data_IF_664099827309
#
_entry.id   IF_664099827309
#
_cell.length_a   1.000
_cell.length_b   1.000
_cell.length_c   1.000
_cell.angle_alpha   90.00
_cell.angle_beta   90.00
_cell.angle_gamma   90.00
#
_symmetry.space_group_name_H-M   'P 1'
#
loop_
_entity.id
_entity.type
_entity.pdbx_description
1 polymer ?
#
# COMPACT_ATOMS: atom_id res chain seq x y z
N UNK A 1 5.30 -8.69 5.96
CA UNK A 1 4.17 -9.74 5.09
C UNK A 1 5.04 -11.19 5.18
N UNK A 2 4.19 -12.08 4.79
CA UNK A 2 5.38 -13.54 4.77
C UNK A 2 3.72 -14.12 3.21
N UNK A 3 5.01 -15.70 3.41
CA UNK A 3 4.11 -16.07 2.04
C UNK A 3 2.54 -16.66 2.06
N UNK A 4 2.19 -16.70 3.18
CA UNK A 4 0.76 -16.81 3.96
C UNK A 4 -0.18 -15.81 3.69
N UNK A 5 0.41 -14.49 3.64
CA UNK A 5 -0.14 -13.79 3.40
C UNK A 5 -0.48 -13.79 1.68
N UNK A 6 0.88 -14.50 0.48
CA UNK A 6 -0.10 -14.37 -0.43
C UNK A 6 -0.97 -15.22 -0.45
N UNK A 7 -0.99 -16.44 0.03
CA UNK A 7 -2.12 -17.37 -0.02
C UNK A 7 -3.14 -17.10 1.12
N UNK A 8 -3.17 -15.86 1.63
CA UNK A 8 -4.33 -15.66 2.24
C UNK A 8 -5.14 -14.83 1.19
N UNK A 9 -5.05 -13.75 0.30
CA UNK A 9 -5.59 -13.14 -0.40
C UNK A 9 -5.41 -13.72 -2.17
N UNK A 10 -5.46 -15.34 -2.29
CA UNK A 10 -5.91 -16.11 -3.53
C UNK A 10 -7.07 -17.33 -2.84
N UNK A 11 -7.77 -17.09 -4.00
CA UNK A 11 -8.64 -18.21 -3.36
C UNK A 11 -9.13 -18.94 -4.81
N UNK A 12 -9.54 -20.43 -4.39
CA UNK A 12 -9.95 -21.52 -5.50
C UNK A 12 -11.30 -20.57 -5.79
N UNK A 13 -11.52 -20.09 -7.06
CA UNK A 13 -12.65 -19.54 -7.95
C UNK A 13 -13.21 -20.84 -9.34
N UNK A 14 -14.39 -21.52 -8.60
CA UNK A 14 -14.89 -22.71 -9.39
C UNK A 14 -13.64 -23.76 -10.21
N UNK A 15 -13.04 -23.98 -11.20
CA UNK A 15 -11.70 -24.55 -11.81
C UNK A 15 -10.79 -23.69 -12.29
N UNK A 16 -10.66 -22.34 -11.40
CA UNK A 16 -9.91 -21.46 -11.42
C UNK A 16 -9.02 -21.26 -10.14
N UNK A 17 -8.61 -20.19 -10.16
CA UNK A 17 -8.08 -18.91 -9.15
C UNK A 17 -8.54 -17.52 -9.06
N UNK A 18 -8.75 -16.82 -8.20
CA UNK A 18 -9.29 -15.52 -7.95
C UNK A 18 -8.15 -15.08 -6.73
N UNK A 19 -8.34 -13.39 -7.09
CA UNK A 19 -7.25 -12.60 -5.66
C UNK A 19 -8.59 -11.89 -5.16
N UNK A 20 -8.35 -12.37 -3.69
CA UNK A 20 -9.13 -11.28 -2.98
C UNK A 20 -8.81 -9.48 -2.93
N UNK A 21 -9.35 -8.74 -3.07
CA UNK A 21 -8.92 -7.55 -2.66
C UNK A 21 -9.87 -6.46 -2.58
N UNK A 22 -9.28 -6.11 -1.04
CA UNK A 22 -10.50 -4.96 -0.27
C UNK A 22 -10.34 -3.29 -1.04
N UNK A 23 -11.48 -2.86 -1.82
CA UNK A 23 -11.15 -1.82 -2.41
C UNK A 23 -11.54 -0.70 -1.38
N UNK A 24 -11.64 0.89 -2.01
CA UNK A 24 -11.88 1.96 -1.45
C UNK A 24 -13.19 1.77 -0.15
N UNK A 25 -13.81 1.19 -0.76
CA UNK A 25 -15.30 0.15 0.14
C UNK A 25 -15.04 -0.49 1.12
N UNK A 26 -15.19 -0.07 2.42
CA UNK A 26 -15.35 -0.99 3.49
C UNK A 26 -15.91 -2.28 3.40
N UNK A 27 -17.19 -2.02 3.10
CA UNK A 27 -18.11 -2.76 3.15
C UNK A 27 -18.20 -3.85 2.02
N UNK A 28 -17.64 -4.06 1.12
CA UNK A 28 -17.12 -4.84 0.04
C UNK A 28 -15.79 -5.40 -0.08
N UNK A 29 -15.69 -7.19 -0.72
CA UNK A 29 -14.57 -7.06 -1.24
C UNK A 29 -14.60 -8.04 -2.00
N UNK A 30 -13.82 -7.31 -3.04
CA UNK A 30 -14.04 -7.70 -4.65
C UNK A 30 -12.83 -9.40 -5.15
N UNK A 31 -13.42 -10.34 -5.79
CA UNK A 31 -12.27 -10.90 -6.35
C UNK A 31 -12.48 -11.19 -7.79
N UNK A 32 -11.09 -10.59 -7.99
CA UNK A 32 -10.61 -10.45 -9.55
C UNK A 32 -10.21 -11.63 -10.20
N UNK A 33 -10.83 -12.07 -10.93
CA UNK A 33 -10.33 -13.18 -11.80
C UNK A 33 -10.33 -13.54 -13.55
N UNK A 34 -10.33 -14.07 -14.02
CA UNK A 34 -10.71 -14.29 -15.37
C UNK A 34 -11.90 -14.61 -16.01
N UNK A 35 -11.85 -13.79 -16.84
CA UNK A 35 -12.88 -13.80 -17.50
C UNK A 35 -14.26 -14.94 -17.72
N UNK A 36 -13.64 -15.90 -18.26
CA UNK A 36 -13.46 -17.19 -18.51
C UNK A 36 -14.01 -18.46 -17.62
N UNK A 37 -13.28 -18.03 -16.32
CA UNK A 37 -14.11 -18.81 -15.57
C UNK A 37 -15.42 -19.07 -15.25
N UNK A 38 -16.15 -17.81 -15.22
CA UNK A 38 -17.41 -17.45 -15.13
C UNK A 38 -18.35 -17.99 -16.43
N UNK A 39 -17.17 -18.50 -17.72
CA UNK A 39 -18.50 -19.12 -18.65
C UNK A 39 -18.28 -21.05 -18.63
N UNK A 40 -19.14 -21.48 -18.94
CA UNK A 40 -19.49 -22.71 -19.70
C UNK A 40 -19.41 -22.94 -21.02
N UNK A 41 -18.61 -23.80 -21.47
CA UNK A 41 -18.41 -24.20 -22.91
C UNK A 41 -20.32 -25.28 -23.04
N UNK A 42 -20.98 -24.48 -24.11
CA UNK A 42 -22.33 -25.39 -24.44
C UNK A 42 -21.87 -25.92 -25.93
N UNK A 43 -21.64 -27.39 -25.96
CA UNK A 43 -21.16 -27.97 -26.82
C UNK A 43 -22.83 -28.30 -27.84
N UNK A 44 -22.32 -27.80 -29.27
CA UNK A 44 -23.98 -28.20 -30.10
C UNK A 44 -22.63 -29.26 -31.04
N UNK A 45 -23.61 -29.98 -31.35
CA UNK A 45 -23.47 -31.37 -32.15
C UNK A 45 -23.69 -30.74 -33.60
N UNK A 46 -24.25 -29.95 -33.96
CA UNK A 46 -24.42 -29.13 -35.20
C UNK A 46 -24.20 -27.60 -35.40
N UNK A 47 -23.97 -26.76 -34.07
CA UNK A 47 -23.88 -25.15 -34.36
C UNK A 47 -22.32 -24.96 -33.04
N UNK A 48 -21.76 -24.14 -33.78
CA UNK A 48 -20.52 -23.75 -33.10
C UNK A 48 -20.05 -23.91 -31.70
N UNK A 49 -19.49 -24.26 -30.79
CA UNK A 49 -19.56 -24.36 -29.48
C UNK A 49 -20.18 -22.65 -29.31
N UNK A 50 -20.87 -22.75 -28.24
CA UNK A 50 -21.21 -21.14 -27.50
C UNK A 50 -20.88 -21.33 -26.41
N UNK A 51 -20.17 -20.16 -25.30
CA UNK A 51 -20.46 -19.56 -24.02
C UNK A 51 -21.91 -19.08 -23.83
N UNK A 52 -21.67 -19.93 -21.86
CA UNK A 52 -23.09 -18.82 -21.74
C UNK A 52 -21.97 -18.75 -19.92
N UNK A 53 -22.47 -17.84 -19.65
CA UNK A 53 -22.45 -17.10 -17.94
C UNK A 53 -23.36 -18.27 -17.67
N UNK A 54 -22.02 -18.45 -16.43
CA UNK A 54 -22.58 -19.56 -15.29
C UNK A 54 -23.84 -18.63 -14.44
N UNK A 55 -24.25 -19.19 -14.02
CA UNK A 55 -26.02 -18.72 -12.67
C UNK A 55 -25.15 -18.96 -11.51
N UNK A 56 -24.72 -19.40 -11.09
CA UNK A 56 -23.82 -19.81 -9.71
C UNK A 56 -22.29 -20.03 -9.56
N UNK A 57 -21.40 -19.72 -9.55
CA UNK A 57 -20.24 -19.73 -8.72
C UNK A 57 -19.37 -20.46 -7.21
N UNK A 58 -18.98 -21.51 -7.39
CA UNK A 58 -18.34 -21.71 -5.91
C UNK A 58 -16.89 -21.21 -5.61
N UNK A 59 -16.90 -20.87 -4.70
CA UNK A 59 -14.95 -20.42 -3.83
C UNK A 59 -14.77 -20.80 -2.99
N UNK A 60 -13.43 -20.67 -2.61
CA UNK A 60 -13.00 -21.42 -1.19
C UNK A 60 -12.04 -20.48 -0.47
N UNK A 61 -12.20 -20.03 0.42
CA UNK A 61 -11.17 -19.10 1.48
C UNK A 61 -9.77 -19.75 1.53
N UNK A 62 -8.39 -19.58 1.81
CA UNK A 62 -7.44 -20.09 2.17
C UNK A 62 -7.51 -20.83 3.45
N UNK A 63 -8.22 -20.26 4.44
CA UNK A 63 -8.55 -20.45 5.89
C UNK A 63 -9.95 -21.68 6.32
N UNK A 64 -10.29 -21.73 4.60
CA UNK A 64 -10.99 -23.08 5.15
C UNK A 64 -11.63 -23.55 3.37
N UNK A 65 -10.87 -24.47 3.01
CA UNK A 65 -10.82 -24.99 1.83
C UNK A 65 -11.85 -26.51 1.55
N UNK A 66 -12.44 -26.58 2.72
CA UNK A 66 -13.32 -28.10 2.71
C UNK A 66 -14.44 -27.30 2.27
N UNK A 67 -14.94 -26.21 2.94
CA UNK A 67 -16.00 -25.97 2.37
C UNK A 67 -16.65 -24.74 1.45
N UNK A 68 -16.67 -25.17 -0.04
CA UNK A 68 -17.29 -24.43 -1.08
C UNK A 68 -18.41 -23.20 -0.66
N UNK A 69 -18.06 -21.76 -0.61
CA UNK A 69 -19.27 -21.43 -0.73
C UNK A 69 -19.67 -20.98 -1.77
N UNK A 70 -21.06 -20.69 -2.17
CA UNK A 70 -21.75 -20.23 -3.23
C UNK A 70 -21.86 -18.99 -3.31
N UNK A 71 -21.70 -18.35 -4.78
CA UNK A 71 -22.24 -17.13 -5.47
C UNK A 71 -22.85 -17.04 -6.52
N UNK A 72 -24.17 -16.34 -6.21
CA UNK A 72 -25.21 -15.95 -7.57
C UNK A 72 -23.89 -15.38 -8.44
N UNK A 73 -24.12 -15.61 -9.72
CA UNK A 73 -23.59 -14.59 -10.52
C UNK A 73 -24.51 -13.44 -11.54
N UNK A 74 -24.78 -12.62 -11.38
CA UNK A 74 -25.45 -11.53 -12.31
C UNK A 74 -24.67 -10.67 -12.72
N UNK A 75 -24.64 -10.51 -13.78
CA UNK A 75 -24.11 -9.13 -14.86
C UNK A 75 -24.79 -7.84 -14.41
N UNK A 76 -23.79 -7.18 -13.75
CA UNK A 76 -24.35 -5.93 -13.43
C UNK A 76 -25.06 -5.36 -12.08
N UNK A 77 -25.01 -6.62 -11.44
CA UNK A 77 -25.09 -6.69 -10.01
C UNK A 77 -24.11 -6.94 -8.69
N UNK A 78 -23.56 -8.03 -9.20
CA UNK A 78 -22.44 -8.46 -8.55
C UNK A 78 -21.50 -9.02 -9.10
N UNK A 79 -21.13 -9.67 -10.69
CA UNK A 79 -20.23 -9.79 -11.32
C UNK A 79 -20.49 -8.92 -12.45
N UNK A 80 -19.06 -8.16 -12.80
CA UNK A 80 -18.69 -7.50 -13.82
C UNK A 80 -17.73 -7.59 -14.94
N UNK A 81 -17.42 -7.64 -15.65
CA UNK A 81 -16.38 -7.88 -16.57
C UNK A 81 -16.35 -6.67 -17.69
N UNK A 82 -14.85 -7.09 -18.48
CA UNK A 82 -14.80 -6.18 -19.33
C UNK A 82 -15.48 -5.71 -20.53
N UNK A 83 -16.15 -4.69 -20.74
CA UNK A 83 -16.84 -4.22 -22.35
C UNK A 83 -16.15 -4.93 -23.06
N UNK A 84 -14.68 -4.73 -23.56
CA UNK A 84 -13.73 -5.15 -24.99
C UNK A 84 -14.18 -6.87 -24.91
N UNK A 85 -14.16 -7.38 -25.35
CA UNK A 85 -14.38 -8.81 -25.67
C UNK A 85 -13.33 -9.54 -25.74
N UNK A 86 -12.19 -9.22 -25.76
CA UNK A 86 -11.08 -9.98 -25.74
C UNK A 86 -10.48 -9.62 -24.73
N UNK A 87 -10.35 -8.93 -23.76
CA UNK A 87 -10.03 -8.93 -22.42
C UNK A 87 -10.70 -9.62 -21.78
N UNK A 88 -9.75 -10.90 -21.56
CA UNK A 88 -9.71 -11.72 -20.41
C UNK A 88 -10.33 -11.50 -18.69
N UNK A 89 -10.87 -10.46 -18.05
CA UNK A 89 -10.87 -9.73 -17.50
C UNK A 89 -12.13 -9.79 -16.39
N UNK A 90 -12.61 -10.06 -15.52
CA UNK A 90 -13.92 -9.90 -14.56
C UNK A 90 -13.60 -10.05 -13.11
N UNK A 91 -14.42 -9.10 -12.49
CA UNK A 91 -14.79 -8.64 -10.91
C UNK A 91 -16.29 -9.44 -10.47
N UNK A 92 -16.41 -10.18 -9.47
CA UNK A 92 -17.37 -10.38 -8.54
C UNK A 92 -17.19 -9.69 -7.51
N UNK A 93 -18.15 -9.17 -6.57
CA UNK A 93 -18.32 -8.06 -5.23
C UNK A 93 -18.68 -9.27 -4.38
N UNK A 94 -18.60 -9.11 -3.46
CA UNK A 94 -18.95 -9.96 -2.29
C UNK A 94 -19.30 -8.44 -1.15
N UNK A 95 -20.44 -8.72 -0.46
CA UNK A 95 -20.49 -7.64 0.52
C UNK A 95 -20.43 -8.03 1.72
N UNK A 96 -19.34 -8.09 1.91
CA UNK A 96 -18.44 -8.40 3.18
C UNK A 96 -17.05 -7.91 3.30
N UNK A 97 -16.33 -7.48 4.53
CA UNK A 97 -15.55 -7.45 4.75
C UNK A 97 -14.51 -8.10 5.14
N UNK A 98 -13.35 -8.80 4.67
CA UNK A 98 -12.38 -9.88 4.55
C UNK A 98 -11.69 -9.02 5.75
N UNK A 99 -11.15 -7.84 5.62
CA UNK A 99 -9.85 -7.36 6.35
C UNK A 99 -8.34 -7.56 5.31
N UNK A 100 -8.84 -7.71 4.35
CA UNK A 100 -7.68 -7.56 3.24
C UNK A 100 -7.41 -6.65 2.72
N UNK A 101 -6.98 -5.51 3.84
CA UNK A 101 -6.77 -4.17 3.45
C UNK A 101 -4.98 -3.74 3.36
N UNK A 102 -4.11 -4.74 2.81
CA UNK A 102 -2.62 -4.27 2.56
C UNK A 102 -2.59 -5.37 1.13
N UNK A 103 -3.19 -5.08 0.02
CA UNK A 103 -2.94 -5.50 -1.39
C UNK A 103 -3.17 -3.50 -2.14
N UNK A 104 -2.09 -3.37 -3.11
CA UNK A 104 -2.25 -2.30 -3.07
C UNK A 104 -2.22 -2.67 -5.45
N UNK A 105 -2.90 -1.94 -5.70
CA UNK A 105 -2.28 -2.00 -7.46
C UNK A 105 -0.68 -1.79 -7.74
N UNK A 106 -0.45 -2.19 -9.06
CA UNK A 106 0.67 -1.82 -9.24
C UNK A 106 0.56 -2.05 -11.18
N UNK A 107 0.40 -0.79 -11.46
CA UNK A 107 0.17 -0.23 -12.99
C UNK A 107 1.53 -0.46 -14.10
N UNK A 108 2.20 -0.91 -13.59
CA UNK A 108 3.83 -2.09 -14.41
C UNK A 108 3.43 -2.92 -15.13
N UNK A 109 3.99 -2.74 -16.38
CA UNK A 109 4.15 -3.24 -17.69
C UNK A 109 5.21 -4.00 -17.90
N UNK A 110 6.27 -3.36 -17.14
CA UNK A 110 7.43 -3.96 -17.15
C UNK A 110 8.19 -4.29 -15.84
N UNK A 111 9.17 -5.29 -15.94
CA UNK A 111 9.92 -5.02 -14.18
C UNK A 111 9.39 -6.05 -13.08
N UNK A 112 9.05 -7.30 -13.73
CA UNK A 112 8.66 -8.31 -12.67
C UNK A 112 9.59 -8.90 -11.68
N UNK A 113 10.55 -8.54 -11.52
CA UNK A 113 11.85 -9.20 -10.15
C UNK A 113 11.05 -9.10 -8.96
N UNK A 114 10.60 -10.34 -8.51
CA UNK A 114 10.30 -10.75 -7.30
C UNK A 114 9.11 -10.80 -7.19
N UNK A 115 8.16 -10.66 -8.01
CA UNK A 115 6.72 -10.93 -8.10
C UNK A 115 6.27 -12.91 -8.55
N UNK A 116 5.54 -12.94 -8.42
CA UNK A 116 5.04 -14.85 -8.57
C UNK A 116 3.27 -14.78 -8.87
N UNK A 117 3.54 -15.81 -9.85
CA UNK A 117 2.19 -16.10 -10.17
C UNK A 117 1.36 -17.17 -8.81
N UNK A 118 0.39 -16.49 -8.01
CA UNK A 118 -0.10 -17.17 -6.94
C UNK A 118 -1.17 -17.83 -7.38
N UNK A 119 -1.90 -19.12 -7.01
CA UNK A 119 -2.96 -19.52 -7.46
C UNK A 119 -3.60 -20.87 -6.58
N UNK A 120 -4.46 -21.67 -6.87
CA UNK A 120 -4.42 -23.38 -6.81
C UNK A 120 -4.36 -23.90 -7.84
N UNK A 121 -3.55 -24.47 -8.79
CA UNK A 121 -3.35 -25.95 -9.80
C UNK A 121 -4.05 -26.61 -9.19
N UNK A 122 -4.79 -26.97 -10.31
CA UNK A 122 -5.60 -28.18 -10.42
C UNK A 122 -5.07 -29.69 -10.19
N UNK A 123 -4.06 -29.57 -10.27
CA UNK A 123 -3.32 -30.94 -10.00
C UNK A 123 -2.40 -31.08 -8.37
N UNK A 124 -3.17 -29.68 -7.79
CA UNK A 124 -2.75 -29.60 -6.22
C UNK A 124 -3.96 -29.69 -5.37
N UNK A 125 -5.01 -29.87 -5.92
CA UNK A 125 -6.55 -29.54 -5.30
C UNK A 125 -6.74 -31.03 -4.35
N UNK A 126 -6.49 -31.71 -4.51
CA UNK A 126 -6.23 -32.99 -3.70
C UNK A 126 -5.25 -32.89 -2.84
N UNK A 127 -4.27 -32.12 -2.51
CA UNK A 127 -3.01 -32.51 -1.73
C UNK A 127 -3.55 -31.51 -0.19
N UNK A 128 -2.83 -31.87 0.92
CA UNK A 128 -3.02 -31.27 2.20
C UNK A 128 -2.37 -29.42 1.74
N UNK A 129 -1.53 -28.83 0.82
CA UNK A 129 -1.28 -27.95 1.13
C UNK A 129 -2.05 -27.33 -0.98
N UNK A 130 -3.48 -27.21 -1.16
CA UNK A 130 -3.66 -27.05 -1.89
C UNK A 130 -2.92 -25.93 -2.99
N UNK A 131 -2.42 -24.85 -1.96
CA UNK A 131 -1.73 -23.21 -2.75
C UNK A 131 -0.58 -23.51 -3.26
N UNK A 132 -0.49 -23.22 -4.47
CA UNK A 132 0.80 -22.86 -5.38
C UNK A 132 1.44 -21.57 -5.57
N UNK A 133 2.89 -21.09 -5.70
CA UNK A 133 3.42 -19.95 -6.43
C UNK A 133 4.70 -20.42 -7.37
N UNK A 134 4.46 -20.02 -8.47
CA UNK A 134 5.54 -19.66 -9.28
C UNK A 134 6.49 -18.83 -9.59
N UNK A 135 8.10 -18.95 -9.60
CA UNK A 135 8.80 -17.36 -9.67
C UNK A 135 8.58 -17.03 -11.25
N UNK A 136 8.74 -15.53 -11.26
CA UNK A 136 8.44 -14.81 -12.65
C UNK A 136 10.08 -14.40 -13.31
N UNK A 137 10.82 -15.06 -13.83
CA UNK A 137 11.96 -14.99 -14.58
C UNK A 137 12.04 -13.83 -15.28
N UNK A 138 11.21 -13.41 -16.12
CA UNK A 138 11.85 -12.90 -17.42
C UNK A 138 9.84 -12.12 -18.35
N UNK A 139 9.58 -10.91 -19.05
CA UNK A 139 9.31 -10.22 -19.56
C UNK A 139 9.72 -10.64 -21.16
N UNK A 140 8.74 -11.51 -21.59
CA UNK A 140 8.46 -12.12 -22.94
C UNK A 140 7.99 -10.99 -23.87
N UNK A 141 6.70 -10.28 -23.31
CA UNK A 141 6.47 -9.21 -24.10
C UNK A 141 5.62 -8.42 -23.64
N UNK A 142 5.01 -7.24 -23.52
CA UNK A 142 4.01 -6.70 -23.21
C UNK A 142 3.44 -5.36 -24.02
N UNK A 143 1.92 -4.98 -23.94
CA UNK A 143 1.57 -3.93 -24.54
C UNK A 143 0.07 -3.95 -23.38
N UNK A 144 -0.75 -2.99 -23.10
CA UNK A 144 -1.71 -2.34 -23.05
C UNK A 144 -2.83 -3.27 -22.29
N UNK A 145 -2.79 -4.29 -23.46
CA UNK A 145 -4.04 -5.08 -22.85
C UNK A 145 -3.53 -6.98 -22.60
N UNK A 146 -2.22 -6.83 -22.38
CA UNK A 146 -2.30 -8.22 -22.34
C UNK A 146 -0.32 -7.98 -22.30
N UNK A 147 0.32 -9.03 -21.16
CA UNK A 147 1.75 -9.33 -21.00
C UNK A 147 2.12 -10.60 -20.88
N UNK A 148 3.03 -11.17 -21.59
CA UNK A 148 3.37 -12.12 -21.45
C UNK A 148 4.83 -12.41 -20.89
N UNK A 149 4.48 -13.00 -19.93
CA UNK A 149 5.70 -13.50 -18.80
C UNK A 149 6.16 -15.06 -19.18
N UNK A 150 7.45 -15.20 -18.63
CA UNK A 150 7.87 -16.52 -18.47
C UNK A 150 8.50 -16.79 -16.92
N UNK A 151 7.75 -18.23 -16.42
CA UNK A 151 8.49 -18.85 -15.64
C UNK A 151 9.52 -18.86 -14.97
N UNK A 152 10.29 -19.49 -14.24
CA UNK A 152 11.61 -19.77 -13.78
C UNK A 152 11.54 -21.33 -13.88
N UNK A 153 10.06 -21.95 -13.91
CA UNK A 153 10.35 -23.68 -14.14
C UNK A 153 9.60 -23.56 -15.17
N UNK A 154 11.08 -23.78 -16.17
CA UNK A 154 10.13 -23.73 -17.69
C UNK A 154 10.21 -24.49 -18.53
N UNK A 155 9.58 -25.92 -18.16
CA UNK A 155 9.04 -27.11 -18.41
C UNK A 155 8.05 -27.78 -17.96
N UNK A 156 7.26 -26.53 -17.27
CA UNK A 156 6.29 -26.67 -16.39
C UNK A 156 5.06 -27.21 -18.29
N UNK A 157 4.18 -28.07 -18.47
CA UNK A 157 3.48 -28.98 -19.28
C UNK A 157 1.91 -27.97 -18.73
N UNK A 158 1.51 -28.26 -19.75
CA UNK A 158 -0.24 -27.34 -19.62
C UNK A 158 -0.86 -27.90 -18.39
N UNK A 159 -0.82 -28.89 -18.03
CA UNK A 159 -1.23 -29.52 -16.83
C UNK A 159 -1.13 -28.72 -15.74
N UNK A 160 0.05 -29.01 -15.21
CA UNK A 160 0.67 -28.25 -14.30
C UNK A 160 0.55 -26.72 -14.40
N UNK A 161 0.13 -25.97 -14.93
CA UNK A 161 -0.21 -24.65 -15.13
C UNK A 161 -1.87 -24.57 -15.39
N UNK A 162 -2.35 -25.61 -15.69
CA UNK A 162 -3.74 -25.72 -14.96
C UNK A 162 -4.85 -25.16 -14.06
N UNK A 163 -6.02 -24.40 -13.41
CA UNK A 163 -6.09 -24.22 -12.74
C UNK A 163 -5.59 -22.57 -11.61
N UNK A 164 -4.27 -22.05 -12.19
CA UNK A 164 -3.64 -21.17 -12.09
C UNK A 164 -4.49 -19.87 -12.62
N UNK A 165 -5.47 -19.88 -13.56
CA UNK A 165 -6.18 -19.17 -14.21
C UNK A 165 -6.66 -18.46 -13.59
N UNK A 166 -7.22 -17.14 -13.41
CA UNK A 166 -7.59 -16.12 -12.81
C UNK A 166 -6.61 -15.81 -11.06
N UNK A 167 -5.41 -16.03 -11.11
CA UNK A 167 -4.51 -16.35 -9.87
C UNK A 167 -3.45 -14.64 -10.36
N UNK A 168 -3.36 -14.24 -9.15
CA UNK A 168 -2.44 -13.10 -9.22
C UNK A 168 -1.32 -12.86 -9.57
N UNK A 169 -0.48 -12.26 -10.37
CA UNK A 169 0.64 -11.85 -10.10
C UNK A 169 1.07 -10.24 -9.00
N UNK A 170 1.69 -11.08 -7.95
CA UNK A 170 1.72 -10.64 -6.63
C UNK A 170 3.53 -10.45 -6.19
N UNK A 171 3.84 -9.42 -5.38
CA UNK A 171 5.03 -9.23 -5.01
C UNK A 171 4.62 -8.99 -3.66
N UNK A 172 5.25 -9.29 -2.73
CA UNK A 172 5.53 -8.70 -1.25
C UNK A 172 6.06 -7.60 -1.45
N UNK A 173 5.73 -6.20 -0.70
CA UNK A 173 6.52 -5.28 -0.67
C UNK A 173 6.42 -4.50 0.84
N UNK A 174 7.75 -4.54 1.55
CA UNK A 174 7.60 -4.13 2.93
C UNK A 174 6.35 -5.05 3.44
N UNK A 175 5.65 -4.14 3.64
CA UNK A 175 4.22 -4.25 4.55
C UNK A 175 3.10 -4.60 4.18
N UNK A 176 3.40 -4.72 2.48
CA UNK A 176 2.04 -4.84 1.33
C UNK A 176 2.46 -5.74 0.45
N UNK A 177 0.92 -6.14 -0.17
CA UNK A 177 1.41 -6.74 -1.31
C UNK A 177 1.02 -6.28 -2.44
N UNK A 178 1.93 -6.35 -3.59
CA UNK A 178 1.91 -5.24 -5.15
C UNK A 178 0.97 -6.52 -6.09
N UNK A 179 0.22 -6.14 -6.78
CA UNK A 179 -0.80 -6.79 -7.78
C UNK A 179 -0.66 -6.04 -8.90
N UNK A 180 0.02 -7.17 -9.96
CA UNK A 180 0.33 -6.17 -11.44
C UNK A 180 -0.47 -6.67 -11.91
N UNK A 181 -1.22 -7.71 -12.22
CA UNK A 181 -2.44 -8.49 -12.80
C UNK A 181 -2.54 -9.80 -12.52
N UNK A 182 -4.04 -9.96 -13.62
CA UNK A 182 -4.08 -11.44 -13.17
C UNK A 182 -3.65 -12.24 -14.68
N UNK A 183 -3.12 -13.48 -14.30
CA UNK A 183 -3.24 -14.72 -14.82
C UNK A 183 -4.71 -15.14 -16.06
N UNK A 184 -4.29 -14.78 -17.38
CA UNK A 184 -5.34 -15.64 -17.82
C UNK A 184 -5.18 -16.91 -18.62
N UNK A 185 -5.28 -17.05 -19.82
CA UNK A 185 -4.98 -18.64 -20.23
C UNK A 185 -3.57 -18.33 -20.65
N UNK A 186 -3.31 -19.56 -20.72
CA UNK A 186 -1.44 -20.35 -21.19
C UNK A 186 -2.21 -20.53 -22.74
N UNK A 187 -1.35 -20.48 -23.50
CA UNK A 187 -0.87 -20.96 -24.86
C UNK A 187 -1.16 -22.59 -24.72
N UNK A 188 -2.15 -23.22 -26.10
CA UNK A 188 -2.39 -24.38 -26.12
C UNK A 188 -0.90 -24.92 -26.66
N UNK A 189 -0.54 -25.90 -26.09
CA UNK A 189 0.97 -26.77 -26.02
C UNK A 189 1.83 -26.30 -25.57
N UNK A 190 3.06 -26.75 -25.99
CA UNK A 190 4.26 -26.86 -25.04
C UNK A 190 4.37 -25.02 -24.87
N UNK A 191 4.00 -24.66 -23.58
CA UNK A 191 4.08 -23.38 -22.97
C UNK A 191 5.29 -23.05 -22.27
N UNK A 192 6.11 -23.88 -22.62
CA UNK A 192 7.77 -23.41 -21.64
C UNK A 192 7.96 -22.77 -20.72
N UNK A 193 6.93 -22.82 -19.66
CA UNK A 193 6.38 -21.71 -18.58
C UNK A 193 6.06 -20.24 -18.81
N UNK A 194 5.79 -20.03 -20.40
CA UNK A 194 4.39 -18.90 -20.73
C UNK A 194 3.50 -18.93 -20.43
N UNK A 195 3.15 -17.39 -19.41
CA UNK A 195 1.65 -17.21 -19.53
C UNK A 195 1.36 -15.91 -19.71
N UNK A 196 0.07 -15.69 -19.67
CA UNK A 196 -0.87 -14.24 -20.47
C UNK A 196 -1.20 -14.09 -19.39
N UNK A 197 -0.97 -12.64 -18.86
CA UNK A 197 -1.96 -12.11 -17.73
C UNK A 197 -1.84 -10.92 -18.04
N UNK A 198 -3.60 -10.63 -17.51
CA UNK A 198 -4.36 -9.10 -17.73
C UNK A 198 -3.71 -8.39 -16.94
N UNK A 199 -3.27 -7.08 -17.76
CA UNK A 199 -2.56 -5.75 -16.35
C UNK A 199 -4.16 -5.49 -15.06
N UNK A 200 -3.52 -5.59 -14.60
CA UNK A 200 -4.19 -4.49 -13.34
C UNK A 200 -4.98 -3.17 -13.55
N UNK A 201 -4.31 -2.66 -14.70
CA UNK A 201 -5.17 -1.28 -15.42
C UNK A 201 -6.41 -1.76 -16.12
N UNK A 202 -7.00 -2.42 -16.70
CA UNK A 202 -7.81 -3.45 -17.29
C UNK A 202 -8.64 -3.77 -16.21
N UNK A 203 -8.33 -4.18 -14.85
CA UNK A 203 -9.75 -4.51 -13.82
C UNK A 203 -9.94 -2.84 -13.31
N UNK A 204 -8.82 -1.62 -13.43
CA UNK A 204 -9.33 0.05 -13.39
C UNK A 204 -10.69 0.26 -13.92
N UNK A 205 -9.92 -0.51 -15.02
CA UNK A 205 -11.17 0.22 -16.42
C UNK A 205 -12.78 -0.58 -16.36
N UNK A 206 -13.10 -1.67 -15.43
CA UNK A 206 -14.13 -2.17 -15.09
C UNK A 206 -14.91 -1.88 -13.63
N UNK A 207 -13.83 -1.61 -13.39
CA UNK A 207 -14.13 -0.39 -11.85
C UNK A 207 -14.56 1.35 -12.64
N UNK A 208 -13.88 1.98 -13.35
CA UNK A 208 -14.53 2.73 -13.91
C UNK A 208 -15.57 3.06 -14.98
N UNK A 209 -15.84 1.83 -15.72
CA UNK A 209 -17.33 1.95 -16.56
C UNK A 209 -18.29 1.53 -15.79
N UNK A 210 -18.50 0.85 -14.83
CA UNK A 210 -19.95 0.46 -13.64
C UNK A 210 -19.47 1.49 -12.37
N UNK A 211 -18.95 2.46 -12.24
CA UNK A 211 -18.71 3.15 -11.25
C UNK A 211 -18.82 2.70 -10.06
N UNK A 212 -17.84 1.48 -10.00
CA UNK A 212 -17.43 0.51 -8.81
C UNK A 212 -16.25 1.37 -7.87
N UNK A 213 -16.54 0.64 -6.54
CA UNK A 213 -15.34 1.58 -6.17
C UNK A 213 -14.10 1.36 -5.90
N UNK A 214 -13.14 2.49 -6.00
CA UNK A 214 -11.73 2.19 -6.68
C UNK A 214 -10.76 1.11 -5.99
N UNK A 215 -9.87 0.72 -6.89
CA UNK A 215 -8.88 -0.35 -6.18
C UNK A 215 -7.95 0.14 -5.55
N UNK A 216 -7.82 0.80 -4.58
CA UNK A 216 -7.28 1.75 -3.66
C UNK A 216 -7.42 0.65 -2.22
N UNK A 217 -6.61 0.59 -1.31
CA UNK A 217 -6.99 -0.04 0.28
C UNK A 217 -8.36 0.85 1.03
N UNK A 218 -9.23 0.37 1.18
CA UNK A 218 -10.08 0.51 2.11
C UNK A 218 -9.78 1.46 3.34
N UNK A 219 -8.37 1.49 4.13
CA UNK A 219 -8.34 2.17 4.95
C UNK A 219 -7.81 3.53 4.70
N UNK A 220 -7.43 3.65 3.12
CA UNK A 220 -7.80 5.33 2.98
C UNK A 220 -8.70 5.54 2.77
N UNK A 221 -9.90 5.17 2.83
CA UNK A 221 -11.72 6.37 2.70
C UNK A 221 -11.65 6.66 4.17
N UNK A 222 -10.88 6.51 5.00
CA UNK A 222 -11.01 7.33 6.35
C UNK A 222 -10.08 6.90 7.65
N UNK A 223 -9.96 8.10 8.10
CA UNK A 223 -8.21 8.71 8.91
C UNK A 223 -8.72 7.67 9.93
N UNK A 224 -10.00 7.88 10.65
CA UNK A 224 -10.41 6.60 11.77
C UNK A 224 -9.86 5.32 11.66
N UNK A 225 -9.70 4.50 10.45
CA UNK A 225 -8.92 3.26 10.52
C UNK A 225 -7.78 3.17 10.68
N UNK A 226 -6.56 4.27 10.54
CA UNK A 226 -5.52 4.21 11.15
C UNK A 226 -5.21 4.93 12.51
N UNK A 227 -6.38 5.45 12.86
CA UNK A 227 -5.79 6.85 14.00
C UNK A 227 -5.43 5.59 15.13
N UNK A 228 -5.97 4.81 15.31
CA UNK A 228 -5.52 3.65 16.55
C UNK A 228 -4.03 2.97 16.43
N UNK A 229 -3.43 2.96 15.15
CA UNK A 229 -2.21 2.88 14.75
C UNK A 229 -1.06 4.07 15.06
N UNK A 230 -1.51 5.16 14.91
CA UNK A 230 -0.85 6.22 14.71
C UNK A 230 -0.74 6.61 16.98
N UNK A 231 -1.72 6.37 17.02
CA UNK A 231 -1.93 6.63 18.53
C UNK A 231 -1.63 5.19 19.41
N UNK A 232 -0.89 4.35 19.25
CA UNK A 232 -0.46 3.34 19.68
C UNK A 232 0.21 3.88 20.93
N UNK A 233 1.31 4.48 21.36
CA UNK A 233 1.96 5.30 22.18
C UNK A 233 2.09 3.76 23.09
N UNK A 234 2.60 3.17 22.78
CA UNK A 234 3.15 1.77 23.14
C UNK A 234 4.30 2.01 24.34
N UNK A 235 5.13 2.36 24.42
CA UNK A 235 6.50 2.91 24.96
C UNK A 235 6.08 4.12 26.65
N UNK A 236 4.62 5.12 26.13
CA UNK A 236 4.14 5.60 27.16
C UNK A 236 3.37 5.17 28.47
N UNK A 237 3.99 5.50 29.45
CA UNK A 237 2.97 5.50 30.88
C UNK A 237 1.34 4.40 30.37
N UNK A 238 0.88 3.41 30.82
CA UNK A 238 -0.24 2.99 30.76
C UNK A 238 -1.54 3.80 31.40
N UNK A 239 -0.89 4.85 32.54
CA UNK A 239 -1.81 5.69 33.12
C UNK A 239 -2.39 6.97 31.67
N UNK A 240 -1.12 7.02 31.19
CA UNK A 240 -1.44 8.41 30.57
C UNK A 240 -1.57 8.02 29.02
N UNK A 241 -1.19 7.04 28.31
CA UNK A 241 -1.87 6.77 27.11
C UNK A 241 -3.42 6.85 26.52
N UNK A 242 -4.38 6.13 27.73
CA UNK A 242 -5.93 6.42 27.48
C UNK A 242 -5.85 8.17 27.35
N UNK A 243 -5.33 8.82 28.07
CA UNK A 243 -5.54 10.20 28.33
C UNK A 243 -5.29 10.89 27.11
N UNK A 244 -4.05 10.54 26.58
CA UNK A 244 -3.38 10.96 25.13
C UNK A 244 -4.46 10.16 23.87
N UNK A 245 -4.58 9.43 24.10
CA UNK A 245 -5.45 8.92 22.81
C UNK A 245 -7.05 9.50 22.87
N UNK A 246 -7.36 9.93 23.59
CA UNK A 246 -8.14 11.06 23.71
C UNK A 246 -8.29 12.10 23.21
N UNK A 247 -7.13 13.06 23.54
CA UNK A 247 -6.43 14.43 23.19
C UNK A 247 -6.03 14.40 21.90
N UNK A 248 -5.50 13.34 21.45
CA UNK A 248 -4.89 13.33 20.16
C UNK A 248 -6.15 13.01 18.84
N UNK A 249 -6.75 12.05 19.58
CA UNK A 249 -8.34 12.16 18.91
C UNK A 249 -9.25 13.25 18.52
N UNK A 250 -9.83 13.99 19.52
CA UNK A 250 -9.84 15.61 19.58
C UNK A 250 -8.98 16.07 18.20
N UNK A 251 -7.69 16.06 18.55
CA UNK A 251 -6.94 16.91 17.40
C UNK A 251 -7.17 16.99 16.67
N UNK A 252 -7.18 15.23 15.80
CA UNK A 252 -7.31 14.66 14.66
C UNK A 252 -8.85 15.31 14.10
N UNK A 253 -9.41 15.36 15.03
CA UNK A 253 -10.77 16.20 14.33
C UNK A 253 -10.52 17.43 13.20
N UNK A 254 -9.60 18.36 13.85
CA UNK A 254 -9.02 19.54 13.07
C UNK A 254 -8.44 19.35 11.75
N UNK A 255 -8.02 17.91 11.15
CA UNK A 255 -7.16 17.54 10.05
C UNK A 255 -8.32 17.52 9.23
N UNK A 256 -8.68 18.34 7.89
CA UNK A 256 -9.90 18.58 7.03
C UNK A 256 -8.67 17.95 5.76
N UNK A 257 -8.70 17.05 5.39
CA UNK A 257 -8.46 16.63 4.00
C UNK A 257 -8.87 14.80 3.84
N UNK A 258 -8.91 14.23 2.51
CA UNK A 258 -8.91 12.90 3.10
C UNK A 258 -7.64 12.05 2.45
N UNK A 259 -8.01 11.28 2.93
CA UNK A 259 -6.41 10.68 2.39
C UNK A 259 -6.59 10.00 0.99
N UNK A 260 -7.78 9.44 0.58
CA UNK A 260 -8.29 8.83 -1.06
C UNK A 260 -7.17 10.67 -2.04
N UNK A 261 -7.72 11.66 -1.68
CA UNK A 261 -7.67 13.06 -2.41
C UNK A 261 -5.97 12.63 -2.61
N UNK A 262 -5.44 12.41 -1.60
CA UNK A 262 -3.97 12.99 -0.87
C UNK A 262 -3.29 12.14 -1.85
N UNK A 263 -4.03 10.66 -1.46
CA UNK A 263 -2.89 9.55 -2.86
C UNK A 263 -3.21 9.78 -3.95
N UNK A 264 -3.93 10.18 -4.84
CA UNK A 264 -3.94 10.52 -6.20
C UNK A 264 -3.03 11.64 -6.63
N UNK A 265 -2.61 12.74 -5.39
CA UNK A 265 -1.80 13.73 -5.38
C UNK A 265 -0.26 13.98 -6.15
N UNK A 266 0.14 14.61 -6.62
CA UNK A 266 1.27 15.17 -6.75
C UNK A 266 2.54 15.11 -5.60
N UNK A 267 1.78 15.98 -4.66
CA UNK A 267 2.25 16.05 -3.57
C UNK A 267 2.86 15.13 -2.92
N UNK A 268 2.72 14.24 -2.40
CA UNK A 268 2.60 12.68 -2.37
C UNK A 268 3.84 12.08 -2.71
N UNK A 269 4.10 12.02 -3.87
CA UNK A 269 5.06 11.44 -5.20
C UNK A 269 6.35 11.88 -4.32
N UNK A 270 6.32 13.13 -3.71
CA UNK A 270 7.87 13.82 -3.31
C UNK A 270 8.09 13.73 -1.86
N UNK A 271 7.38 12.75 -1.09
CA UNK A 271 7.14 12.29 0.01
C UNK A 271 8.48 11.28 0.58
N UNK A 272 8.25 10.37 -0.69
CA UNK A 272 9.21 9.44 -0.40
C UNK A 272 10.27 9.16 -1.36
N UNK A 273 11.58 8.49 -0.67
CA UNK A 273 12.54 8.41 -1.02
C UNK A 273 13.07 6.95 -2.18
N UNK A 274 11.64 6.46 -2.58
CA UNK A 274 11.74 5.13 -3.13
C UNK A 274 9.98 4.74 -3.65
N UNK A 275 9.41 4.72 -4.93
CA UNK A 275 8.13 4.83 -5.80
C UNK A 275 8.08 3.92 -5.36
N UNK A 276 7.81 2.57 -4.84
CA UNK A 276 7.53 1.39 -4.09
C UNK A 276 6.84 2.10 -2.72
N UNK A 277 7.41 2.98 -1.80
CA UNK A 277 6.77 3.43 -0.48
C UNK A 277 5.69 3.71 -0.36
N UNK A 278 4.93 4.65 -1.57
CA UNK A 278 3.30 5.06 -1.14
C UNK A 278 2.96 3.62 -1.11
N UNK A 279 2.76 2.72 -1.56
CA UNK A 279 2.23 1.43 -1.84
C UNK A 279 2.36 0.84 -0.13
N UNK A 280 2.52 1.26 0.89
CA UNK A 280 3.04 1.01 2.00
C UNK A 280 1.49 1.56 3.03
N UNK A 281 1.01 0.48 4.47
CA UNK A 281 0.46 1.15 5.26
C UNK A 281 1.32 1.82 5.96
N UNK A 282 2.33 1.77 6.78
CA UNK A 282 3.35 2.12 7.39
C UNK A 282 3.81 3.47 6.61
N UNK A 283 3.84 3.85 5.66
CA UNK A 283 3.84 5.19 5.16
C UNK A 283 2.65 5.84 5.29
N UNK A 284 1.25 5.25 5.26
CA UNK A 284 0.05 6.14 5.41
C UNK A 284 0.17 6.64 7.02
N UNK A 285 0.61 5.15 7.86
CA UNK A 285 0.88 5.89 9.18
C UNK A 285 1.45 7.00 9.67
N UNK A 286 2.76 7.08 9.17
CA UNK A 286 3.88 8.35 9.02
C UNK A 286 3.23 9.12 8.78
N UNK A 287 2.61 9.29 7.47
CA UNK A 287 1.80 10.60 6.86
C UNK A 287 1.23 11.28 8.19
N UNK A 288 0.11 10.38 8.90
CA UNK A 288 -0.60 10.27 9.70
C UNK A 288 -0.15 11.25 10.97
N UNK A 289 1.31 10.64 11.26
CA UNK A 289 1.98 11.13 12.44
C UNK A 289 2.43 12.87 12.30
N UNK A 290 2.87 12.74 10.42
CA UNK A 290 3.65 14.14 10.54
C UNK A 290 2.43 15.43 10.31
N UNK A 291 1.10 14.52 9.69
CA UNK A 291 0.06 15.79 9.77
C UNK A 291 -0.58 15.89 11.23
N UNK A 292 -0.32 14.74 11.81
CA UNK A 292 -0.60 15.20 13.42
C UNK A 292 0.56 16.51 13.83
N UNK A 293 1.72 16.45 13.58
CA UNK A 293 2.34 16.92 14.06
C UNK A 293 2.60 18.55 13.68
N UNK A 294 2.11 19.01 12.42
CA UNK A 294 1.88 19.89 11.80
C UNK A 294 0.59 20.61 12.35
N UNK A 295 -0.36 19.68 12.59
CA UNK A 295 -2.19 20.69 13.19
C UNK A 295 -1.56 20.87 14.56
N UNK A 296 -0.74 20.09 15.33
CA UNK A 296 -0.39 20.55 16.98
C UNK A 296 0.36 22.47 16.76
N UNK A 297 0.99 22.34 15.36
CA UNK A 297 1.75 23.58 15.62
C UNK A 297 0.68 24.72 14.76
N UNK A 298 -0.03 24.36 13.82
CA UNK A 298 -0.80 24.96 13.53
C UNK A 298 -1.82 25.61 14.39
N UNK A 299 -2.47 27.05 14.53
CA UNK A 299 -3.55 27.44 14.94
C UNK A 299 -4.57 27.04 14.70
N UNK A 300 -5.03 27.00 13.26
CA UNK A 300 -6.38 27.16 12.45
C UNK A 300 -6.55 26.08 11.48
N UNK A 301 -6.74 24.89 12.11
CA UNK A 301 -6.84 23.97 11.48
C UNK A 301 -6.13 23.33 10.61
N UNK A 302 -5.94 22.20 10.20
CA UNK A 302 -5.16 21.52 9.26
C UNK A 302 -5.63 21.15 8.05
N UNK A 303 -5.55 21.72 6.90
CA UNK A 303 -5.81 21.59 5.35
C UNK A 303 -4.77 20.85 4.21
N UNK A 304 -5.39 20.69 2.83
CA UNK A 304 -4.31 20.14 2.22
C UNK A 304 -3.66 21.39 1.90
N UNK A 305 -3.75 22.89 1.64
CA UNK A 305 -3.31 24.08 1.56
C UNK A 305 -1.97 23.80 2.29
N UNK A 306 -2.47 23.85 3.66
CA UNK A 306 -1.60 24.37 4.86
C UNK A 306 -0.65 23.42 4.83
N UNK A 307 -0.66 21.77 4.55
CA UNK A 307 0.16 20.77 4.48
C UNK A 307 1.15 21.32 3.16
N UNK A 308 0.98 21.84 1.80
CA UNK A 308 1.46 22.12 0.96
C UNK A 308 2.42 23.11 1.38
N UNK A 309 1.84 24.53 2.10
CA UNK A 309 2.89 25.56 2.24
C UNK A 309 3.98 24.90 3.39
N UNK A 310 3.63 24.18 4.42
CA UNK A 310 4.30 24.00 5.82
C UNK A 310 5.38 22.79 5.32
N UNK A 311 5.04 21.98 4.74
CA UNK A 311 6.05 21.38 3.56
C UNK A 311 7.24 22.32 3.13
N UNK A 312 7.24 23.29 3.07
CA UNK A 312 8.65 24.10 2.35
C UNK A 312 9.40 24.32 3.69
N UNK A 313 8.84 24.52 4.72
CA UNK A 313 9.60 24.62 5.85
C UNK A 313 9.64 23.74 7.03
N UNK A 314 8.70 22.33 7.00
CA UNK A 314 8.81 21.16 7.99
C UNK A 314 8.43 20.23 6.78
N UNK A 315 9.67 19.77 5.63
CA UNK A 315 9.39 18.75 4.60
C UNK A 315 9.39 17.21 5.13
N UNK A 316 8.53 16.57 4.86
CA UNK A 316 8.04 14.61 5.21
C UNK A 316 8.48 13.82 4.16
N UNK A 317 9.70 13.21 4.71
CA UNK A 317 9.74 12.21 4.03
C UNK A 317 9.99 10.75 4.85
N UNK A 318 9.50 9.89 3.61
CA UNK A 318 9.60 8.30 4.26
C UNK A 318 10.66 7.69 3.76
N UNK A 319 11.37 7.17 4.16
CA UNK A 319 12.17 5.40 4.07
C UNK A 319 11.67 4.31 4.38
N UNK A 320 11.75 3.67 3.66
CA UNK A 320 11.54 1.86 3.44
C UNK A 320 12.80 1.33 4.07
N UNK A 321 13.97 1.82 4.62
CA UNK A 321 14.82 1.15 4.94
C UNK A 321 14.89 1.42 6.54
N UNK A 322 15.47 0.17 7.15
CA UNK A 322 15.73 -0.13 8.54
C UNK A 322 17.14 0.61 9.12
N UNK A 323 17.54 1.20 8.23
CA UNK A 323 18.60 2.16 8.38
C UNK A 323 18.67 3.49 9.78
N UNK A 324 19.34 3.84 10.09
CA UNK A 324 18.92 4.75 10.99
C UNK A 324 19.68 6.52 10.15
N UNK A 325 18.95 7.37 11.25
CA UNK A 325 19.14 8.83 10.52
C UNK A 325 20.61 8.68 9.92
N UNK A 326 21.65 8.40 10.51
CA UNK A 326 22.95 8.89 10.10
C UNK A 326 23.37 8.24 9.30
N UNK A 327 23.18 6.52 9.20
CA UNK A 327 23.22 6.18 7.59
C UNK A 327 22.46 6.13 6.42
N UNK A 328 21.36 7.22 6.34
CA UNK A 328 20.70 7.78 5.48
C UNK A 328 20.78 8.85 5.13
N UNK A 329 21.53 9.90 5.81
CA UNK A 329 21.33 11.48 6.06
C UNK A 329 21.58 11.91 4.92
N UNK A 330 23.40 11.37 4.05
CA UNK A 330 23.27 11.93 2.52
C UNK A 330 22.25 11.71 1.86
N UNK A 331 21.87 10.37 1.69
CA UNK A 331 20.90 10.68 0.84
C UNK A 331 19.28 11.15 1.19
N UNK A 332 18.67 11.38 2.42
CA UNK A 332 17.74 11.84 3.08
C UNK A 332 18.04 13.85 1.93
N UNK A 333 19.11 14.20 2.63
CA UNK A 333 19.73 15.26 2.34
C UNK A 333 19.66 15.60 1.05
N UNK A 334 20.15 15.59 -0.16
CA UNK A 334 20.18 15.51 -1.54
C UNK A 334 18.38 15.10 -1.73
N UNK A 335 17.61 14.49 -1.31
CA UNK A 335 16.17 14.03 -1.79
C UNK A 335 15.43 15.76 -1.01
N UNK A 336 15.88 15.91 -0.07
CA UNK A 336 15.04 16.71 0.86
C UNK A 336 15.60 17.93 0.01
N UNK A 337 16.74 18.65 -0.16
CA UNK A 337 16.64 19.63 -0.72
C UNK A 337 15.62 20.72 -1.89
N UNK A 338 15.12 19.42 -3.04
CA UNK A 338 14.26 19.61 -3.79
C UNK A 338 13.04 21.12 -2.74
N UNK A 339 12.40 21.85 -3.49
CA UNK A 339 11.26 22.71 -3.15
C UNK A 339 10.94 23.14 -1.76
N UNK A 340 12.32 23.67 -1.12
CA UNK A 340 12.39 23.78 0.34
C UNK A 340 12.61 25.56 0.27
N UNK A 341 12.46 25.93 1.58
CA UNK A 341 12.56 27.40 2.19
C UNK A 341 13.72 27.24 2.76
N UNK A 342 14.57 28.47 3.39
CA UNK A 342 15.59 28.57 4.23
C UNK A 342 15.33 27.99 5.77
N UNK A 343 16.04 27.50 6.35
CA UNK A 343 15.70 27.28 7.77
C UNK A 343 14.79 25.37 7.83
N UNK A 344 14.89 24.67 6.83
CA UNK A 344 13.97 23.90 6.72
C UNK A 344 13.94 22.65 7.35
N UNK A 345 13.38 22.39 8.17
CA UNK A 345 13.33 20.88 9.12
C UNK A 345 12.64 19.94 8.58
N UNK A 346 13.67 19.10 8.26
CA UNK A 346 12.93 17.83 7.73
C UNK A 346 12.81 16.71 8.72
N UNK A 347 11.37 16.10 8.38
CA UNK A 347 10.77 15.64 9.48
C UNK A 347 10.49 13.81 8.46
N UNK A 348 11.71 13.40 9.36
CA UNK A 348 12.03 11.63 8.71
C UNK A 348 10.82 10.55 9.53
N UNK A 349 10.84 9.72 8.41
CA UNK A 349 10.13 8.55 8.84
C UNK A 349 11.10 7.10 8.38
N UNK A 350 11.02 6.11 9.33
CA UNK A 350 12.21 5.33 8.76
C UNK A 350 11.28 3.74 9.50
N UNK A 351 11.74 2.52 8.71
CA UNK A 351 10.90 1.32 9.45
C UNK A 351 11.56 0.71 10.53
N UNK A 352 12.61 1.99 11.25
CA UNK A 352 13.60 1.45 12.36
C UNK A 352 12.66 2.54 13.37
N UNK A 353 12.47 2.26 14.53
CA UNK A 353 12.27 3.27 15.88
C UNK A 353 13.46 3.76 16.17
N UNK A 354 13.91 5.13 16.43
CA UNK A 354 15.02 5.63 16.68
C UNK A 354 15.45 4.93 18.42
N UNK A 355 16.84 4.24 18.72
CA UNK A 355 16.62 3.97 19.94
C UNK A 355 17.66 4.93 21.25
N UNK A 356 17.69 5.80 20.62
CA UNK A 356 18.53 6.57 21.33
C UNK A 356 17.97 8.32 21.40
N UNK A 357 18.15 9.62 22.08
CA UNK A 357 17.86 10.78 21.73
C UNK A 357 18.92 11.37 20.38
N UNK A 358 20.00 10.91 20.66
CA UNK A 358 21.14 11.52 19.68
C UNK A 358 20.99 10.80 18.06
N UNK A 359 20.09 10.12 18.08
CA UNK A 359 19.67 9.52 16.57
C UNK A 359 18.14 9.37 16.41
N UNK A 360 17.38 11.01 17.22
CA UNK A 360 16.19 11.42 16.71
C UNK A 360 16.38 12.41 15.82
N UNK A 361 17.28 12.97 16.27
CA UNK A 361 17.68 14.57 16.14
C UNK A 361 19.38 14.91 15.60
N UNK A 362 19.33 15.69 13.63
CA UNK A 362 20.57 15.45 13.89
C UNK A 362 20.75 16.97 12.79
N UNK A 363 21.52 17.86 13.41
CA UNK A 363 21.53 19.63 12.71
C UNK A 363 22.40 19.16 11.23
N UNK A 364 21.85 20.14 9.97
CA UNK A 364 22.40 19.81 9.07
C UNK A 364 23.96 19.89 8.72
N UNK A 365 24.68 21.08 10.38
CA UNK A 365 25.86 21.82 9.83
C UNK A 365 26.95 20.05 10.02
N UNK A 366 26.17 19.34 10.75
CA UNK A 366 27.28 18.27 11.67
C UNK A 366 28.16 17.62 10.50
N UNK A 367 27.50 17.26 9.46
CA UNK A 367 27.86 16.55 8.13
C UNK A 367 28.46 17.57 6.92
N UNK A 368 29.91 16.84 6.38
CA UNK A 368 30.59 17.01 5.44
C UNK A 368 30.08 16.04 4.06
N UNK A 369 28.95 16.91 3.31
CA UNK A 369 28.87 16.85 2.31
C UNK A 369 30.18 16.79 1.14
N UNK A 370 30.37 15.82 0.52
CA UNK A 370 31.93 15.68 -0.24
C UNK A 370 31.66 15.84 -1.77
N UNK A 371 31.55 17.16 -1.78
CA UNK A 371 31.16 17.56 -3.62
C UNK A 371 31.64 17.02 -4.64
N UNK A 372 32.92 16.15 -3.94
CA UNK A 372 34.48 15.98 -4.50
C UNK A 372 34.13 14.77 -5.97
N UNK A 373 32.79 13.89 -5.86
CA UNK A 373 33.06 12.66 -6.55
C UNK A 373 31.19 12.72 -7.57
N UNK A 374 31.20 13.83 -7.59
CA UNK A 374 29.28 15.06 -7.91
C UNK A 374 29.86 14.70 -9.66
N UNK A 375 28.94 13.01 -10.11
CA UNK A 375 29.30 13.72 -11.79
C UNK A 375 28.15 14.17 -12.75
N UNK A 376 27.42 14.94 -12.18
CA UNK A 376 25.83 15.62 -12.71
C UNK A 376 25.67 17.13 -12.52
N UNK A 377 24.88 17.93 -12.85
CA UNK A 377 24.54 19.14 -12.47
C UNK A 377 23.56 19.29 -11.32
N UNK A 378 22.43 18.63 -11.40
CA UNK A 378 21.28 18.65 -10.80
C UNK A 378 21.80 18.40 -8.92
N UNK A 379 22.99 17.31 -9.16
CA UNK A 379 23.71 16.73 -7.85
C UNK A 379 24.42 17.91 -7.28
N UNK A 380 24.78 18.74 -7.77
CA UNK A 380 25.54 19.68 -7.25
C UNK A 380 24.39 21.16 -6.71
N UNK A 381 23.42 21.28 -8.09
CA UNK A 381 22.67 22.41 -6.95
C UNK A 381 21.88 21.75 -6.02
N UNK A 382 21.28 20.57 -5.61
CA UNK A 382 21.09 19.56 -5.02
C UNK A 382 22.23 19.93 -3.06
N UNK A 383 23.22 19.81 -3.63
CA UNK A 383 24.03 20.18 -2.24
C UNK A 383 23.94 21.56 -2.38
N UNK A 384 24.05 22.32 -3.05
CA UNK A 384 23.90 24.10 -2.94
C UNK A 384 22.26 23.94 -1.61
N UNK A 385 21.77 23.23 -2.24
CA UNK A 385 19.79 23.56 -1.74
C UNK A 385 19.61 22.91 -0.51
N UNK A 386 20.65 21.75 -0.05
CA UNK A 386 20.80 21.33 1.13
C UNK A 386 21.20 21.72 2.19
N UNK A 387 22.07 23.12 2.11
CA UNK A 387 22.59 24.10 2.99
C UNK A 387 21.17 25.05 3.74
N UNK A 388 20.01 25.16 2.92
CA UNK A 388 18.79 25.37 3.20
C UNK A 388 18.34 24.36 4.72
N UNK A 389 18.48 23.15 4.38
CA UNK A 389 17.90 22.57 5.24
C UNK A 389 18.69 22.36 6.78
N UNK A 390 17.97 23.10 8.19
CA UNK A 390 18.37 23.25 9.24
C UNK A 390 18.91 22.02 10.08
N UNK A 391 17.97 20.84 9.92
CA UNK A 391 18.27 19.44 10.58
C UNK A 391 16.96 18.76 10.02
N UNK A 392 17.81 17.40 10.47
CA UNK A 392 16.60 16.02 9.75
C UNK A 392 16.49 15.34 11.06
N UNK A 393 14.95 15.57 11.70
CA UNK A 393 14.04 15.37 12.63
C UNK A 393 13.32 13.47 12.36
N UNK A 394 13.38 12.83 13.18
CA UNK A 394 12.52 11.59 13.26
C UNK A 394 11.53 11.62 13.73
N UNK A 395 10.30 11.34 13.18
CA UNK A 395 9.00 12.01 13.76
C UNK A 395 8.83 11.16 15.44
N UNK A 396 9.28 9.65 15.63
CA UNK A 396 9.11 9.78 16.74
C UNK A 396 10.24 10.22 18.08
N UNK A 397 10.56 11.43 17.38
CA UNK A 397 11.15 12.29 18.33
C UNK A 397 9.92 13.16 19.11
N UNK A 398 9.03 13.01 18.54
CA UNK A 398 7.66 14.12 19.04
C UNK A 398 7.01 13.26 20.76
N UNK A 399 6.92 11.79 20.08
CA UNK A 399 6.83 10.79 21.21
C UNK A 399 7.48 10.89 22.16
N UNK A 400 9.02 10.55 22.13
CA UNK A 400 9.87 10.44 23.13
C UNK A 400 10.30 11.32 23.60
N UNK A 401 10.98 12.64 23.03
CA UNK A 401 11.33 13.76 23.67
C UNK A 401 9.81 14.95 24.61
N UNK A 402 9.16 14.91 23.33
CA UNK A 402 7.83 16.13 23.98
C UNK A 402 6.94 15.05 24.58
N UNK A 403 6.30 13.48 24.03
CA UNK A 403 5.23 13.39 24.96
C UNK A 403 6.18 12.81 26.52
N UNK A 404 7.01 11.50 26.22
CA UNK A 404 7.26 10.48 27.06
C UNK A 404 8.59 11.25 28.28
N UNK A 405 9.04 11.91 28.00
CA UNK A 405 10.65 12.86 28.29
C UNK A 405 9.35 13.74 29.33
N UNK A 406 7.94 13.57 29.73
CA UNK A 406 7.04 14.69 30.19
C UNK A 406 5.95 14.04 30.89
N UNK A 407 6.20 12.79 31.11
CA UNK A 407 5.17 12.28 31.31
C UNK A 407 4.09 12.62 32.74
N UNK A 408 4.81 13.31 33.41
CA UNK A 408 4.76 13.30 35.02
C UNK A 408 3.72 14.65 34.17
N UNK A 409 4.28 15.97 33.82
CA UNK A 409 3.44 17.44 33.51
C UNK A 409 2.35 16.88 32.52
N UNK A 410 2.08 15.26 31.99
CA UNK A 410 1.09 15.54 31.20
C UNK A 410 -0.07 14.86 32.08
N UNK A 411 0.99 13.81 33.21
CA UNK A 411 -0.35 12.93 33.44
C UNK A 411 -0.91 13.57 34.82
N UNK A 412 -1.22 14.66 35.07
CA UNK A 412 -1.54 15.64 36.54
C UNK A 412 -2.65 15.89 36.29
N UNK A 413 -2.79 15.76 34.79
CA UNK A 413 -3.99 15.98 33.88
C UNK A 413 -5.31 15.14 34.20
N UNK A 414 -6.83 14.78 34.59
CA UNK A 414 -7.61 13.90 34.36
C UNK A 414 -8.39 13.75 32.67
N UNK A 415 -8.75 12.72 32.40
CA UNK A 415 -8.85 12.02 31.03
C UNK A 415 -10.13 13.58 30.85
N UNK A 416 -11.23 14.31 31.75
CA UNK A 416 -11.70 15.27 31.26
C UNK A 416 -11.16 16.24 31.10
N UNK A 417 -9.90 16.52 31.45
CA UNK A 417 -9.08 17.96 31.33
C UNK A 417 -8.26 17.60 29.77
N UNK A 418 -9.39 17.05 28.73
CA UNK A 418 -8.10 16.77 27.17
C UNK A 418 -7.91 17.70 26.90
N UNK A 419 -8.26 19.18 26.77
CA UNK A 419 -8.25 20.05 26.20
C UNK A 419 -6.59 20.81 27.11
N UNK A 420 -6.77 20.69 28.45
CA UNK A 420 -5.11 20.76 28.90
C UNK A 420 -4.15 20.56 28.48
N UNK A 421 -4.16 18.63 28.41
CA UNK A 421 -3.60 17.79 28.17
C UNK A 421 -3.05 18.48 26.50
N UNK A 422 -3.72 18.66 25.79
CA UNK A 422 -3.41 19.55 24.44
C UNK A 422 -2.77 20.77 24.49
N UNK A 423 -3.02 21.69 25.25
CA UNK A 423 -2.75 22.48 25.42
C UNK A 423 -1.39 22.61 25.41
N UNK A 424 -0.77 21.73 26.94
CA UNK A 424 0.69 21.09 26.80
C UNK A 424 1.44 20.54 26.16
N UNK A 425 0.66 19.61 25.03
CA UNK A 425 1.75 19.02 24.14
C UNK A 425 1.74 20.19 23.08
N UNK A 426 0.81 20.55 23.00
CA UNK A 426 1.22 22.06 21.98
C UNK A 426 2.01 22.88 22.33
N UNK A 427 2.72 23.53 23.71
CA UNK A 427 3.44 24.34 24.23
C UNK A 427 4.84 23.40 24.09
N UNK A 428 5.08 22.10 24.60
CA UNK A 428 5.83 21.02 24.05
C UNK A 428 6.88 21.06 22.76
N UNK A 429 5.56 20.57 21.74
CA UNK A 429 6.08 20.84 20.60
C UNK A 429 6.38 22.02 20.23
N UNK A 430 6.20 23.34 20.28
CA UNK A 430 6.54 24.32 19.85
C UNK A 430 7.95 24.66 20.87
N UNK A 431 7.79 24.25 21.67
CA UNK A 431 9.43 24.40 22.12
C UNK A 431 10.45 23.52 21.12
N UNK A 432 9.81 21.96 21.05
CA UNK A 432 11.14 21.34 20.44
C UNK A 432 11.53 21.63 19.12
N UNK A 433 10.65 22.46 18.78
CA UNK A 433 10.84 23.03 16.96
C UNK A 433 11.60 24.11 16.90
N UNK A 434 11.63 25.28 17.89
CA UNK A 434 12.33 26.51 18.33
C UNK A 434 13.42 26.34 18.94
N UNK A 435 13.95 25.31 19.86
CA UNK A 435 15.39 25.16 20.32
C UNK A 435 15.54 24.35 18.79
#
# INVERSE_FOLDING_TARGET
MDENDLKRYTVILGEGSGVLFQPLDETQTYILSAKHIFYEKVINDSEPNTERLRDRISYTLSNNQETPIEIAIKLGENYFEHSEKQVDAAIVILNENLKLNQIFVDDRTTGFNGFNLTGYPSNKRNAADKYDKQIISDLNSSNDSLIALRLVINHLEHDQITGFSGGGIIKIDCDSLLLAGIQSKTPIGPCNGEIQVVPIKRFEEIVNEYNLSKLIPSYLSNIELLINSVISYNETLPSLKPKLQIAIRKQFEQVKFELKNIYTSDYIKKCTTSAGSLKSKKFWISFLEYALIISLLEAEGFNEEILVKTNLTKKFIFSDSSKDIYDLYSDILLFASQNISSDCQVLLATNSTPNSPNRRRMPASEVNLNVHNVVDIETIDRVHTSSKIKEIIHLKAIEFDCINSNELALNQYSMQEFEKILTEIKRLVNEFFKN
#
